data_IF_350189833975
#
_entry.id   IF_350189833975
#
_cell.length_a   1.000
_cell.length_b   1.000
_cell.length_c   1.000
_cell.angle_alpha   90.00
_cell.angle_beta   90.00
_cell.angle_gamma   90.00
#
_symmetry.space_group_name_H-M   'P 1'
#
loop_
_entity.id
_entity.type
_entity.pdbx_description
1 polymer ?
#
# COMPACT_ATOMS: atom_id res chain seq x y z
N UNK A 1 -15.52 -9.34 -1.61
CA UNK A 1 -14.33 -8.90 -0.66
C UNK A 1 -13.08 -9.17 -0.87
N UNK A 2 -12.16 -8.96 -2.00
CA UNK A 2 -11.04 -9.37 -2.23
C UNK A 2 -10.20 -9.90 -1.22
N UNK A 3 -9.42 -11.32 -1.16
CA UNK A 3 -8.87 -11.88 -0.17
C UNK A 3 -7.78 -11.73 -0.27
N UNK A 4 -7.01 -11.26 -1.39
CA UNK A 4 -5.66 -10.98 -1.84
C UNK A 4 -5.20 -10.11 -2.50
N UNK A 5 -3.96 -9.30 -2.42
CA UNK A 5 -4.21 -8.37 -3.16
C UNK A 5 -2.63 -8.94 -4.18
N UNK A 6 -2.51 -8.30 -5.44
CA UNK A 6 -1.18 -8.77 -5.82
C UNK A 6 -0.43 -7.53 -6.24
N UNK A 7 0.80 -7.19 -5.88
CA UNK A 7 1.72 -5.94 -5.60
C UNK A 7 3.10 -6.14 -6.40
N UNK A 8 3.25 -5.32 -7.51
CA UNK A 8 4.46 -5.55 -7.76
C UNK A 8 5.45 -4.54 -7.06
N UNK A 9 6.97 -5.44 -6.84
CA UNK A 9 7.87 -4.98 -5.96
C UNK A 9 8.78 -4.06 -6.65
N UNK A 10 8.67 -2.70 -6.13
CA UNK A 10 10.03 -1.86 -6.69
C UNK A 10 10.72 -1.43 -5.77
N UNK A 11 10.88 -1.77 -4.69
CA UNK A 11 12.09 -1.78 -3.69
C UNK A 11 12.41 -3.00 -2.88
N UNK A 12 13.10 -3.19 -2.30
CA UNK A 12 13.39 -4.37 -1.48
C UNK A 12 14.89 -3.69 -0.07
N UNK A 13 14.06 -3.58 0.96
CA UNK A 13 15.04 -2.32 1.74
C UNK A 13 15.20 -1.46 1.35
N UNK A 14 14.92 -0.44 0.97
CA UNK A 14 14.71 0.59 0.17
C UNK A 14 15.74 0.42 -1.03
N UNK A 15 16.04 -0.28 -1.48
CA UNK A 15 17.56 -0.85 -2.81
C UNK A 15 15.96 -1.11 -4.18
N UNK A 16 16.34 -0.04 -5.20
CA UNK A 16 15.05 -0.23 -5.96
C UNK A 16 15.69 -1.35 -7.14
N UNK A 17 14.17 -2.47 -7.44
CA UNK A 17 14.58 -3.47 -7.94
C UNK A 17 14.26 -3.16 -9.66
N UNK A 18 15.16 -3.74 -10.55
CA UNK A 18 14.69 -3.76 -12.21
C UNK A 18 13.83 -5.14 -12.56
N UNK A 19 14.06 -6.18 -11.89
CA UNK A 19 13.12 -7.22 -11.91
C UNK A 19 11.36 -7.17 -11.54
N UNK A 20 10.28 -6.64 -12.77
CA UNK A 20 9.29 -6.85 -12.63
C UNK A 20 8.51 -7.80 -11.96
N UNK A 21 9.00 -8.14 -10.65
CA UNK A 21 8.42 -8.95 -9.69
C UNK A 21 7.48 -8.59 -9.57
N UNK A 22 6.37 -9.96 -8.92
CA UNK A 22 5.14 -9.63 -8.30
C UNK A 22 5.14 -10.19 -6.79
N UNK A 23 4.38 -10.00 -5.97
CA UNK A 23 4.20 -10.63 -4.87
C UNK A 23 2.59 -10.53 -4.38
N UNK A 24 1.98 -11.71 -3.94
CA UNK A 24 1.00 -11.87 -3.61
C UNK A 24 0.92 -11.52 -1.49
N UNK A 25 -0.37 -11.12 -1.32
CA UNK A 25 -0.51 -10.41 0.04
C UNK A 25 -1.68 -10.84 -0.06
N UNK A 26 -2.40 -11.89 1.55
CA UNK A 26 -3.20 -12.25 1.61
C UNK A 26 -4.09 -11.15 2.93
N UNK A 27 -5.51 -10.18 2.75
CA UNK A 27 -6.17 -9.54 3.19
C UNK A 27 -7.07 -10.05 4.11
N UNK A 28 -7.31 -11.01 4.23
CA UNK A 28 -8.21 -11.74 4.82
C UNK A 28 -8.49 -11.21 6.43
N UNK A 29 -7.33 -11.16 6.76
CA UNK A 29 -7.15 -11.19 8.15
C UNK A 29 -7.83 -9.73 8.76
N UNK A 30 -7.95 -8.69 7.62
CA UNK A 30 -8.10 -7.41 8.27
C UNK A 30 -9.19 -6.82 7.48
N UNK A 31 -10.30 -5.62 8.95
CA UNK A 31 -11.23 -6.02 9.01
C UNK A 31 -11.39 -4.07 8.44
N UNK A 32 -10.83 -4.07 7.32
CA UNK A 32 -11.02 -2.83 6.43
C UNK A 32 -11.61 -3.39 5.33
N UNK A 33 -12.29 -2.73 4.66
CA UNK A 33 -13.06 -3.07 3.61
C UNK A 33 -12.18 -2.72 2.15
N UNK A 34 -11.40 -1.75 2.00
CA UNK A 34 -10.46 -1.54 1.15
C UNK A 34 -9.14 -1.39 1.83
N UNK A 35 -7.98 -2.07 1.42
CA UNK A 35 -7.08 -2.46 2.55
C UNK A 35 -5.69 -1.45 1.69
N UNK A 36 -5.66 -2.03 0.24
CA UNK A 36 -5.32 -0.64 -0.62
C UNK A 36 -5.66 -0.68 -1.67
N UNK A 37 -5.73 -0.22 -2.59
CA UNK A 37 -6.11 0.36 -4.51
C UNK A 37 -5.29 0.36 -5.22
N UNK A 38 -5.60 -0.51 -6.24
CA UNK A 38 -4.56 -0.03 -7.78
C UNK A 38 -3.98 1.18 -7.75
N UNK A 39 -2.84 1.20 -8.03
CA UNK A 39 -1.80 2.59 -8.11
C UNK A 39 -1.26 3.02 -6.56
N UNK A 40 -2.05 2.19 -5.35
CA UNK A 40 -1.43 2.76 -3.52
C UNK A 40 0.24 2.30 -4.10
N UNK A 41 1.00 2.62 -3.35
CA UNK A 41 2.37 2.39 -2.61
C UNK A 41 2.37 1.62 -1.53
N UNK A 42 2.46 0.79 -1.45
CA UNK A 42 2.46 0.00 -0.25
C UNK A 42 4.05 -0.96 0.36
N UNK A 43 3.98 -0.98 1.59
CA UNK A 43 5.18 -1.82 2.38
C UNK A 43 4.26 -2.64 3.01
N UNK A 44 5.14 -3.84 2.49
CA UNK A 44 4.83 -5.22 2.55
C UNK A 44 6.09 -5.76 3.33
N UNK A 45 5.76 -6.69 3.59
CA UNK A 45 6.70 -8.14 4.35
C UNK A 45 6.89 -8.70 3.98
N UNK A 46 7.91 -9.55 3.09
CA UNK A 46 7.71 -10.99 2.51
C UNK A 46 8.20 -11.72 3.36
N UNK A 47 7.41 -12.99 3.42
CA UNK A 47 7.27 -14.27 4.57
C UNK A 47 7.99 -15.35 3.95
N UNK A 48 7.94 -15.67 2.31
CA UNK A 48 8.93 -16.67 2.19
C UNK A 48 8.14 -16.67 0.62
N UNK A 49 8.74 -17.99 -0.27
CA UNK A 49 8.03 -18.18 -1.77
C UNK A 49 7.35 -19.74 -0.84
N UNK A 50 5.95 -19.72 -1.87
CA UNK A 50 5.59 -20.97 -1.92
C UNK A 50 4.66 -21.11 -3.16
N UNK A 51 4.55 -22.42 -3.65
CA UNK A 51 3.90 -22.85 -5.11
C UNK A 51 4.79 -21.70 -6.30
N UNK A 52 5.65 -21.07 -6.35
CA UNK A 52 6.30 -20.04 -7.57
C UNK A 52 5.88 -19.25 -7.17
N UNK A 53 5.26 -18.67 -6.08
CA UNK A 53 4.74 -17.32 -5.79
C UNK A 53 5.51 -16.49 -4.40
N UNK A 54 5.95 -15.57 -4.37
CA UNK A 54 6.48 -14.86 -3.68
C UNK A 54 4.79 -14.11 -2.49
N UNK A 55 4.95 -14.66 -1.07
CA UNK A 55 4.16 -14.32 -0.19
C UNK A 55 4.52 -13.26 0.85
N UNK A 56 3.74 -12.59 0.78
CA UNK A 56 3.93 -10.99 1.67
C UNK A 56 2.86 -11.02 2.95
N UNK A 57 3.01 -9.98 4.04
CA UNK A 57 2.27 -10.04 5.27
C UNK A 57 2.05 -8.50 5.27
N UNK A 58 0.96 -8.08 5.45
CA UNK A 58 0.40 -6.47 6.02
C UNK A 58 0.16 -6.42 7.08
N UNK A 59 0.24 -7.23 8.14
CA UNK A 59 -0.10 -6.99 9.55
C UNK A 59 0.15 -6.27 10.39
N UNK A 60 1.65 -5.87 10.73
CA UNK A 60 2.62 -4.95 11.42
C UNK A 60 1.70 -3.82 10.90
N UNK A 61 1.73 -2.78 12.40
CA UNK A 61 1.69 -1.21 12.12
C UNK A 61 1.99 -0.63 11.57
N UNK A 62 3.49 -0.74 11.15
CA UNK A 62 4.71 -0.41 10.59
C UNK A 62 3.97 -0.60 8.81
N UNK A 63 3.47 -1.42 8.14
CA UNK A 63 2.92 -2.41 6.91
C UNK A 63 1.52 -1.79 6.74
N UNK A 64 1.68 -1.16 5.14
CA UNK A 64 0.46 -0.58 4.77
C UNK A 64 0.70 0.20 3.62
N UNK A 65 -0.03 1.09 2.89
CA UNK A 65 0.00 1.97 2.46
C UNK A 65 0.53 3.29 2.87
N UNK A 66 1.89 3.57 1.85
CA UNK A 66 2.98 4.75 2.29
C UNK A 66 2.16 5.66 1.46
N UNK A 67 1.22 5.34 0.30
CA UNK A 67 1.04 7.05 -0.44
C UNK A 67 0.04 5.85 -1.21
N UNK A 68 -0.56 6.74 -1.11
CA UNK A 68 -2.00 6.85 -2.21
C UNK A 68 -2.65 8.51 -3.23
N UNK A 69 -3.40 8.67 -4.25
CA UNK A 69 -3.92 9.49 -4.43
C UNK A 69 -5.40 9.14 -4.74
N UNK A 70 -6.49 10.32 -4.10
CA UNK A 70 -7.99 10.48 -4.44
C UNK A 70 -8.45 9.29 -5.52
N UNK A 71 -9.02 8.42 -4.72
CA UNK A 71 -9.97 7.91 -6.19
C UNK A 71 -10.50 8.77 -7.17
N UNK A 72 -11.19 9.74 -6.80
CA UNK A 72 -12.08 10.18 -7.56
C UNK A 72 -11.59 11.50 -8.47
N UNK A 73 -10.90 12.23 -7.82
CA UNK A 73 -10.19 13.49 -8.19
C UNK A 73 -8.45 13.30 -8.79
N UNK A 74 -7.58 12.37 -8.38
CA UNK A 74 -6.52 12.31 -8.51
C UNK A 74 -5.45 13.27 -7.86
N UNK A 75 -5.99 14.05 -6.57
CA UNK A 75 -5.61 15.10 -6.31
C UNK A 75 -4.81 14.36 -4.88
N UNK A 76 -4.28 14.83 -4.24
CA UNK A 76 -3.68 14.84 -3.09
C UNK A 76 -4.75 14.16 -1.72
N UNK A 77 -3.88 13.52 -0.61
CA UNK A 77 -4.87 13.01 -0.12
C UNK A 77 -4.26 13.74 1.70
N UNK A 78 -4.93 13.37 3.12
CA UNK A 78 -4.04 13.53 3.68
C UNK A 78 -4.82 12.82 4.77
N UNK A 79 -4.15 12.07 5.83
CA UNK A 79 -4.48 11.11 6.62
C UNK A 79 -5.83 11.97 7.70
N UNK A 80 -6.64 11.37 8.01
CA UNK A 80 -7.50 11.68 8.90
C UNK A 80 -8.12 10.35 9.77
N UNK A 81 -7.52 10.29 10.93
CA UNK A 81 -7.45 9.19 11.85
C UNK A 81 -7.56 7.85 11.26
N UNK A 82 -7.84 6.98 11.11
CA UNK A 82 -8.05 5.33 10.32
C UNK A 82 -8.57 6.00 8.68
N UNK A 83 -8.51 6.94 8.39
CA UNK A 83 -9.18 7.43 6.95
C UNK A 83 -8.51 8.31 6.22
N UNK A 84 -8.57 8.35 4.96
CA UNK A 84 -7.58 9.11 4.25
C UNK A 84 -9.05 10.32 3.39
N UNK A 85 -8.12 11.54 3.78
CA UNK A 85 -9.51 12.43 3.21
C UNK A 85 -8.53 13.68 1.91
N UNK A 86 -9.68 13.39 0.66
CA UNK A 86 -9.02 14.33 0.05
C UNK A 86 -8.63 15.71 0.16
N UNK A 87 -7.63 16.30 -0.47
CA UNK A 87 -8.00 18.29 0.29
C UNK A 87 -8.46 18.70 -0.59
N UNK A 88 -8.75 18.35 -1.83
CA UNK A 88 -9.83 18.81 -3.09
C UNK A 88 -11.02 19.00 -2.78
N UNK A 89 -11.67 17.79 -3.02
CA UNK A 89 -12.68 16.89 -3.44
C UNK A 89 -13.54 16.90 -2.25
N UNK A 90 -12.90 16.36 -1.01
CA UNK A 90 -13.08 16.57 -0.05
C UNK A 90 -14.02 14.50 0.47
N UNK A 91 -13.49 13.93 -0.80
CA UNK A 91 -13.97 12.43 -0.45
C UNK A 91 -12.96 11.70 0.17
N UNK A 92 -13.53 10.78 1.10
CA UNK A 92 -13.41 9.91 2.07
C UNK A 92 -13.22 8.67 1.28
N UNK A 93 -12.20 8.10 1.97
CA UNK A 93 -12.01 6.59 1.92
C UNK A 93 -11.25 5.62 3.09
N UNK A 94 -11.29 4.20 3.25
CA UNK A 94 -10.72 3.32 4.41
C UNK A 94 -9.33 3.00 3.63
N UNK A 95 -8.39 3.02 3.81
CA UNK A 95 -6.82 2.23 3.46
C UNK A 95 -6.54 1.45 4.96
N UNK A 96 -5.17 0.46 4.61
CA UNK A 96 -4.50 0.53 5.79
C UNK A 96 -3.29 1.26 5.78
N UNK A 97 -3.53 2.29 6.45
CA UNK A 97 -2.43 3.21 6.41
C UNK A 97 -0.77 2.16 6.92
N UNK A 98 -0.05 2.59 6.69
CA UNK A 98 1.32 2.32 7.45
C UNK A 98 1.65 3.51 8.54
N UNK A 99 2.33 3.38 9.55
CA UNK A 99 2.88 4.54 10.54
C UNK A 99 3.82 5.52 10.07
N UNK A 100 4.62 4.86 8.46
CA UNK A 100 5.70 5.66 7.88
C UNK A 100 4.57 6.24 6.21
N UNK A 101 2.96 6.93 6.57
CA UNK A 101 2.21 6.85 5.68
C UNK A 101 3.43 8.17 5.72
N UNK A 102 3.32 9.08 4.39
CA UNK A 102 4.31 10.32 3.71
C UNK A 102 5.58 10.25 4.43
N UNK A 103 6.16 9.46 5.15
CA UNK A 103 7.82 10.02 5.49
C UNK A 103 8.45 9.11 5.18
N UNK A 104 8.19 8.76 3.88
CA UNK A 104 9.08 7.56 2.96
C UNK A 104 9.95 8.48 2.33
N UNK A 105 11.25 8.97 3.08
CA UNK A 105 12.45 9.76 2.19
C UNK A 105 12.88 8.95 1.02
N UNK A 106 13.15 7.43 1.06
CA UNK A 106 13.88 6.90 -0.48
C UNK A 106 12.74 6.82 -1.35
N UNK A 107 11.55 7.70 -0.81
CA UNK A 107 10.76 6.88 -1.98
C UNK A 107 10.45 8.71 -2.96
N UNK A 108 11.50 8.62 -4.43
CA UNK A 108 11.14 10.13 -5.10
C UNK A 108 10.09 9.80 -6.03
N UNK A 109 8.80 10.92 -5.09
CA UNK A 109 7.75 10.73 -5.55
C UNK A 109 7.46 11.93 -6.79
N UNK A 110 7.37 11.23 -8.48
CA UNK A 110 7.58 11.88 -9.40
C UNK A 110 6.12 12.84 -9.15
N UNK A 111 6.46 14.45 -9.31
CA UNK A 111 5.34 15.38 -9.16
C UNK A 111 4.36 15.32 -10.31
#
# INVERSE_FOLDING_TARGET
>A
MGSMIAVMIKYINSIPVKSQVECICATRSLRKKNVALVKDLVKLKIIGHLNGAIHASIQEPELGVLFTKCRKCGKNVKPLRDIIKCTECGWTDDRKLSSDFLKSDFIKMRE
#
